data_IF_097337557968
#
_entry.id   IF_097337557968
#
_cell.length_a   1.000
_cell.length_b   1.000
_cell.length_c   1.000
_cell.angle_alpha   90.00
_cell.angle_beta   90.00
_cell.angle_gamma   90.00
#
_symmetry.space_group_name_H-M   'P 1'
#
loop_
_entity.id
_entity.type
_entity.pdbx_description
1 polymer ?
#
# COMPACT_ATOMS: atom_id res chain seq x y z
N UNK A 1 -12.05 -6.23 16.88
CA UNK A 1 -11.37 -7.41 17.11
C UNK A 1 -9.96 -7.27 17.19
N UNK A 2 -9.34 -7.47 17.88
CA UNK A 2 -7.94 -7.51 18.17
C UNK A 2 -7.54 -8.72 17.21
N UNK A 3 -6.98 -8.58 16.06
CA UNK A 3 -5.92 -9.67 15.31
C UNK A 3 -5.44 -10.08 16.63
N UNK A 4 -5.32 -11.85 16.46
CA UNK A 4 -4.44 -12.46 17.92
C UNK A 4 -2.85 -12.39 17.14
N UNK A 5 -1.94 -11.07 17.98
CA UNK A 5 -0.35 -10.92 17.62
C UNK A 5 0.08 -12.54 18.01
N UNK A 6 0.13 -13.38 17.62
CA UNK A 6 0.45 -14.92 17.92
C UNK A 6 1.42 -15.19 16.59
N UNK A 7 0.41 -14.89 15.54
CA UNK A 7 1.05 -14.77 13.91
C UNK A 7 1.63 -13.71 13.60
N UNK A 8 2.89 -13.97 13.78
CA UNK A 8 4.50 -13.45 13.36
C UNK A 8 4.13 -12.98 12.16
N UNK A 9 3.59 -11.77 11.41
CA UNK A 9 3.63 -11.61 10.28
C UNK A 9 5.12 -11.10 9.91
N UNK A 10 5.69 -11.86 9.07
CA UNK A 10 7.53 -11.68 8.67
C UNK A 10 7.94 -10.26 7.56
N UNK A 11 6.69 -10.10 6.43
CA UNK A 11 6.74 -9.35 5.82
C UNK A 11 5.77 -8.75 5.16
N UNK A 12 5.51 -7.66 4.34
CA UNK A 12 4.88 -7.69 3.43
C UNK A 12 5.34 -6.80 2.17
N UNK A 13 5.08 -6.95 0.87
CA UNK A 13 5.67 -6.27 -0.19
C UNK A 13 4.52 -6.02 -0.80
N UNK A 14 4.21 -4.88 -1.21
CA UNK A 14 3.36 -3.51 -1.92
C UNK A 14 4.03 -3.43 -3.45
N UNK A 15 3.13 -3.01 -4.42
CA UNK A 15 3.22 -2.64 -5.44
C UNK A 15 2.33 -1.69 -6.15
N UNK A 16 2.64 -0.36 -6.35
CA UNK A 16 1.67 1.05 -7.29
C UNK A 16 2.72 1.39 -7.88
N UNK A 17 2.49 0.29 -9.15
CA UNK A 17 2.95 0.39 -10.56
C UNK A 17 1.91 0.63 -11.68
N UNK A 18 1.70 1.84 -12.41
CA UNK A 18 1.05 2.27 -13.57
C UNK A 18 1.62 2.99 -14.54
N UNK A 19 0.76 3.39 -15.89
CA UNK A 19 1.40 4.46 -16.59
C UNK A 19 0.67 5.29 -16.75
N UNK A 20 0.88 6.40 -16.40
CA UNK A 20 -0.05 7.72 -16.46
C UNK A 20 0.42 8.72 -17.59
N UNK A 21 -0.38 9.08 -18.36
CA UNK A 21 -0.40 9.11 -20.06
C UNK A 21 0.03 10.66 -19.74
N UNK A 22 0.91 11.07 -20.63
CA UNK A 22 1.66 11.99 -21.20
C UNK A 22 0.58 13.23 -21.06
N UNK A 23 -0.69 13.11 -21.01
CA UNK A 23 -1.73 14.41 -21.05
C UNK A 23 -1.82 14.62 -19.74
N UNK A 24 -1.15 13.65 -18.55
CA UNK A 24 -1.62 13.79 -17.20
C UNK A 24 -0.69 14.71 -16.96
N UNK A 25 0.27 15.05 -17.73
CA UNK A 25 1.47 16.39 -16.89
C UNK A 25 1.51 17.63 -18.05
N UNK A 26 0.40 17.60 -18.71
CA UNK A 26 -0.01 18.93 -19.34
C UNK A 26 -0.04 20.15 -18.68
N UNK A 27 -0.42 19.46 -17.00
CA UNK A 27 -0.52 20.45 -15.97
C UNK A 27 0.48 20.83 -15.28
N UNK A 28 1.31 22.27 -15.68
CA UNK A 28 2.19 22.21 -14.88
C UNK A 28 3.15 22.08 -13.78
N UNK A 29 2.12 21.95 -12.67
CA UNK A 29 2.50 21.44 -11.25
C UNK A 29 2.82 20.41 -11.28
N UNK A 30 2.53 19.15 -12.04
CA UNK A 30 2.39 17.54 -11.75
C UNK A 30 3.64 17.25 -12.56
N UNK A 31 5.05 18.48 -12.70
CA UNK A 31 6.08 18.18 -13.11
C UNK A 31 7.31 18.45 -12.01
N UNK A 32 6.79 19.56 -10.79
CA UNK A 32 7.27 19.95 -10.20
C UNK A 32 8.00 19.33 -8.83
N UNK A 33 8.51 19.32 -8.25
CA UNK A 33 9.02 18.14 -6.49
C UNK A 33 7.86 18.49 -6.08
N UNK A 34 7.73 17.61 -5.42
CA UNK A 34 6.37 17.25 -4.49
C UNK A 34 4.86 16.89 -5.25
N UNK A 35 4.82 16.65 -6.29
CA UNK A 35 3.32 16.22 -7.02
C UNK A 35 4.08 15.14 -7.73
N UNK A 36 5.04 14.30 -6.97
CA UNK A 36 5.50 12.77 -7.41
C UNK A 36 4.30 11.78 -6.74
N UNK A 37 4.40 10.66 -7.23
CA UNK A 37 3.69 9.32 -7.14
C UNK A 37 3.84 9.06 -5.13
N UNK A 38 5.16 9.34 -5.03
CA UNK A 38 5.15 9.21 -3.74
C UNK A 38 4.36 10.05 -2.62
N UNK A 39 3.82 11.19 -3.15
CA UNK A 39 2.86 11.83 -2.13
C UNK A 39 1.22 12.14 -2.78
N UNK A 40 1.21 11.63 -4.29
CA UNK A 40 0.25 11.77 -5.07
C UNK A 40 -0.37 10.41 -4.34
N UNK A 41 0.33 9.28 -4.88
CA UNK A 41 -0.37 7.58 -5.04
C UNK A 41 0.24 6.90 -3.56
N UNK A 42 1.49 6.97 -2.89
CA UNK A 42 1.81 6.08 -2.08
C UNK A 42 0.84 6.39 -0.79
N UNK A 43 0.37 7.75 -0.55
CA UNK A 43 -0.48 7.84 0.98
C UNK A 43 -1.56 6.67 1.07
N UNK A 44 -1.97 6.14 0.30
CA UNK A 44 -3.17 4.65 0.49
C UNK A 44 -2.33 3.85 0.86
N UNK A 45 -1.04 3.18 0.33
CA UNK A 45 -0.38 1.87 0.02
C UNK A 45 -0.02 2.39 1.61
N UNK A 46 0.96 3.67 1.88
CA UNK A 46 1.21 3.60 3.49
C UNK A 46 0.12 3.39 4.21
N UNK A 47 -1.24 3.89 4.34
CA UNK A 47 -2.08 3.81 5.06
C UNK A 47 -2.64 2.51 5.08
N UNK A 48 -2.86 1.78 4.29
CA UNK A 48 -3.53 0.47 3.97
C UNK A 48 -2.28 -0.41 4.91
N UNK A 49 -0.84 -0.15 4.63
CA UNK A 49 0.17 -0.72 5.22
C UNK A 49 -0.02 -0.62 6.95
N UNK A 50 -0.21 0.18 7.09
CA UNK A 50 -0.49 0.74 8.73
C UNK A 50 -1.63 0.46 9.32
N UNK A 51 -2.57 0.08 8.88
CA UNK A 51 -3.93 -0.74 9.09
C UNK A 51 -3.53 -1.85 9.38
N UNK A 52 -3.12 -2.37 8.82
CA UNK A 52 -2.82 -4.44 8.15
C UNK A 52 -1.61 -4.74 8.95
N UNK A 53 -0.15 -3.71 9.10
CA UNK A 53 0.65 -4.39 9.78
C UNK A 53 0.90 -3.52 11.23
N UNK A 54 0.73 -2.47 10.79
CA UNK A 54 1.20 -1.81 12.44
C UNK A 54 1.93 0.02 11.75
N UNK A 55 2.01 -0.03 12.85
CA UNK A 55 3.55 1.73 13.14
C UNK A 55 4.40 1.39 11.85
N UNK A 56 4.97 1.90 11.01
CA UNK A 56 6.62 2.30 10.94
C UNK A 56 7.52 3.23 11.73
N UNK A 57 8.52 2.17 11.58
CA UNK A 57 9.75 3.13 12.73
C UNK A 57 10.90 3.38 11.80
N UNK A 58 11.34 2.33 11.03
CA UNK A 58 12.69 2.69 9.92
C UNK A 58 12.08 2.20 8.84
N UNK A 59 12.64 3.95 7.96
CA UNK A 59 12.09 4.05 6.70
C UNK A 59 14.14 3.86 5.82
N UNK A 60 13.53 3.11 4.37
CA UNK A 60 14.78 3.79 3.72
C UNK A 60 14.36 3.47 2.17
N UNK A 61 14.94 4.71 1.25
CA UNK A 61 13.74 5.16 0.25
C UNK A 61 14.83 5.55 -0.92
N UNK A 62 14.84 5.00 -2.16
CA UNK A 62 15.48 5.28 -3.61
C UNK A 62 14.58 5.77 -4.45
N UNK A 63 14.96 7.31 -5.46
CA UNK A 63 13.48 7.66 -6.05
C UNK A 63 14.91 7.90 -7.25
N UNK A 64 13.73 8.36 -8.04
CA UNK A 64 14.45 8.68 -9.61
C UNK A 64 13.14 8.86 -10.30
N UNK A 65 13.72 9.79 -11.06
CA UNK A 65 13.36 10.44 -12.17
C UNK A 65 13.26 10.32 -14.13
N UNK A 66 14.34 9.34 -14.04
CA UNK A 66 14.87 8.72 -15.39
C UNK A 66 13.97 8.52 -16.36
N UNK A 67 12.31 8.05 -16.47
CA UNK A 67 11.73 7.67 -17.25
C UNK A 67 11.23 8.93 -17.43
N UNK A 68 11.03 10.04 -17.01
CA UNK A 68 9.99 11.26 -18.14
C UNK A 68 11.18 12.00 -17.47
N UNK A 69 11.80 12.21 -16.81
CA UNK A 69 13.39 13.55 -16.65
C UNK A 69 12.79 14.97 -16.59
N UNK A 70 11.76 14.97 -15.58
CA UNK A 70 10.88 15.85 -14.69
C UNK A 70 11.92 15.88 -13.26
N UNK A 71 11.18 17.34 -12.93
CA UNK A 71 12.05 17.17 -11.41
C UNK A 71 11.42 17.07 -10.04
N UNK A 72 9.92 16.06 -10.56
CA UNK A 72 8.96 15.46 -9.82
C UNK A 72 9.82 13.50 -10.23
N UNK A 73 9.92 12.88 -9.20
CA UNK A 73 10.21 11.60 -9.32
C UNK A 73 8.85 10.93 -9.98
N UNK A 74 9.67 9.52 -11.02
CA UNK A 74 8.54 9.14 -11.24
C UNK A 74 8.66 7.33 -11.12
N UNK A 75 9.50 7.30 -10.07
CA UNK A 75 10.03 5.55 -9.36
C UNK A 75 10.33 5.57 -8.34
N UNK A 76 10.22 4.93 -7.37
CA UNK A 76 10.40 4.75 -5.94
C UNK A 76 10.46 3.24 -5.67
N UNK A 77 11.44 2.63 -5.24
CA UNK A 77 11.91 1.83 -3.76
C UNK A 77 11.88 1.88 -2.44
N UNK A 78 11.20 1.45 -1.46
CA UNK A 78 10.91 1.51 -0.07
C UNK A 78 11.05 0.40 0.57
N UNK A 79 11.90 0.60 1.32
CA UNK A 79 12.04 -0.81 2.90
C UNK A 79 11.27 -0.26 4.26
N UNK A 80 10.46 -0.51 4.36
CA UNK A 80 10.04 -0.27 5.77
C UNK A 80 10.18 -1.01 6.82
N UNK A 81 10.44 -0.69 8.53
CA UNK A 81 11.03 -2.10 9.42
C UNK A 81 9.64 -1.42 10.25
N UNK A 82 8.44 -2.09 10.43
CA UNK A 82 7.17 -2.04 11.66
C UNK A 82 7.81 -2.17 13.13
N UNK A 83 7.04 -1.47 13.93
CA UNK A 83 7.44 -1.62 15.50
C UNK A 83 7.00 -3.17 16.09
N UNK A 84 6.20 -3.96 14.89
CA UNK A 84 6.43 -5.60 15.59
C UNK A 84 7.76 -6.16 15.32
N UNK A 85 8.62 -6.00 14.32
CA UNK A 85 9.85 -6.07 13.63
C UNK A 85 9.37 -6.84 12.49
N UNK A 86 8.21 -6.47 11.77
CA UNK A 86 8.00 -6.74 10.63
C UNK A 86 8.43 -6.05 9.46
N UNK A 87 9.24 -6.47 8.06
CA UNK A 87 9.89 -5.65 7.14
C UNK A 87 8.77 -5.54 5.64
N UNK A 88 8.72 -4.79 5.36
CA UNK A 88 7.95 -4.16 4.29
C UNK A 88 8.67 -3.38 3.03
N UNK A 89 8.28 -3.68 2.14
CA UNK A 89 8.58 -3.01 0.59
C UNK A 89 7.50 -2.54 -0.15
N UNK A 90 7.86 -1.54 -0.74
CA UNK A 90 6.73 -1.05 -1.77
C UNK A 90 8.09 -0.23 -2.54
N UNK A 91 7.24 -0.89 -4.23
CA UNK A 91 7.61 -0.49 -5.57
C UNK A 91 6.88 0.11 -6.10
N UNK A 92 6.97 1.69 -6.61
CA UNK A 92 6.21 2.71 -7.24
C UNK A 92 6.68 3.17 -8.27
N UNK A 93 5.95 3.36 -8.99
CA UNK A 93 6.20 4.06 -10.65
C UNK A 93 5.07 4.30 -11.36
N UNK A 94 4.64 5.62 -11.74
CA UNK A 94 3.97 6.42 -12.46
C UNK A 94 4.15 5.95 -14.16
N UNK A 95 5.19 5.54 -14.35
CA UNK A 95 5.73 5.57 -15.91
C UNK A 95 5.83 4.18 -16.07
N UNK A 96 5.22 3.04 -15.32
CA UNK A 96 5.55 1.42 -15.84
C UNK A 96 4.24 0.92 -16.23
N UNK A 97 4.45 0.21 -17.61
CA UNK A 97 3.66 -0.33 -17.95
C UNK A 97 3.24 -1.39 -17.00
N UNK A 98 2.18 -1.46 -16.14
CA UNK A 98 2.27 -2.48 -14.96
C UNK A 98 0.56 -2.59 -14.96
N UNK A 99 0.18 -4.10 -14.27
CA UNK A 99 -1.00 -3.97 -13.88
C UNK A 99 -0.95 -3.92 -12.42
N UNK A 100 0.06 -3.83 -11.74
CA UNK A 100 0.55 -4.29 -10.25
C UNK A 100 0.31 -2.57 -8.92
N UNK A 101 -0.63 -2.85 -9.47
CA UNK A 101 -1.16 -1.66 -8.69
C UNK A 101 -2.92 -2.01 -8.25
N UNK A 102 -3.77 -1.45 -6.94
CA UNK A 102 -4.72 -1.44 -5.94
C UNK A 102 -5.90 -1.15 -7.46
N UNK A 103 -5.95 -0.05 -8.00
CA UNK A 103 -6.96 0.45 -9.24
C UNK A 103 -7.17 -0.85 -10.12
N UNK A 104 -6.26 -0.92 -10.91
CA UNK A 104 -6.68 -1.87 -11.83
C UNK A 104 -6.71 -3.29 -10.97
N UNK A 105 -6.66 -3.87 -9.72
CA UNK A 105 -6.83 -5.10 -9.63
C UNK A 105 -7.68 -5.25 -8.34
N UNK A 106 -8.13 -4.39 -7.98
CA UNK A 106 -9.29 -4.65 -6.98
C UNK A 106 -10.85 -3.86 -7.55
N UNK A 107 -11.03 -3.38 -8.77
CA UNK A 107 -11.56 -3.21 -9.58
C UNK A 107 -12.97 -2.48 -9.04
N UNK A 108 -12.30 -1.71 -7.87
CA UNK A 108 -13.25 -0.79 -7.34
C UNK A 108 -13.54 0.69 -8.13
N UNK A 109 -12.55 0.68 -9.13
CA UNK A 109 -12.75 2.44 -10.18
C UNK A 109 -12.97 1.83 -11.36
N UNK A 110 -14.15 2.22 -11.68
CA UNK A 110 -14.33 1.97 -13.06
C UNK A 110 -13.21 2.56 -14.41
N UNK A 111 -12.57 3.50 -13.93
CA UNK A 111 -12.08 4.03 -14.71
C UNK A 111 -10.80 3.48 -15.56
N UNK A 112 -9.83 2.58 -14.15
CA UNK A 112 -8.77 1.21 -14.45
C UNK A 112 -9.43 0.43 -15.10
N UNK A 113 -8.41 -0.28 -16.13
CA UNK A 113 -9.04 -1.17 -17.14
C UNK A 113 -8.06 -2.66 -15.73
N UNK A 114 -9.34 -3.34 -15.51
CA UNK A 114 -9.36 -4.33 -14.71
C UNK A 114 -8.50 -5.25 -15.33
N UNK A 115 -7.36 -5.88 -14.02
CA UNK A 115 -6.21 -6.63 -14.47
C UNK A 115 -6.74 -8.05 -13.41
N UNK A 116 -6.44 -9.33 -13.49
CA UNK A 116 -6.58 -10.23 -12.89
C UNK A 116 -5.49 -10.45 -12.06
N UNK A 117 -5.14 -9.91 -11.16
CA UNK A 117 -3.94 -10.29 -10.24
C UNK A 117 -3.86 -9.84 -9.18
N UNK A 118 -2.67 -9.81 -7.90
CA UNK A 118 -2.35 -9.01 -6.71
C UNK A 118 -1.15 -7.96 -6.94
N UNK A 119 -1.71 -7.22 -6.26
CA UNK A 119 -0.57 -5.90 -5.87
C UNK A 119 0.06 -6.31 -4.21
N UNK A 120 -0.75 -6.66 -3.50
CA UNK A 120 -0.44 -6.61 -2.09
C UNK A 120 -0.24 -8.07 -2.03
N UNK A 121 1.37 -8.34 -1.30
CA UNK A 121 1.33 -9.85 -0.82
C UNK A 121 1.98 -9.75 0.80
N UNK A 122 1.20 -9.87 2.01
CA UNK A 122 1.49 -10.57 3.12
C UNK A 122 1.86 -11.90 3.76
N UNK A 123 2.99 -12.30 4.23
CA UNK A 123 3.55 -13.35 4.32
C UNK A 123 3.61 -13.30 6.07
N UNK A 124 3.31 -14.90 6.20
CA UNK A 124 3.92 -14.90 7.90
C UNK A 124 3.80 -16.62 7.88
N UNK A 125 4.11 -16.73 9.43
CA UNK A 125 5.10 -18.09 9.97
C UNK A 125 3.51 -19.01 9.92
N UNK A 126 2.92 -18.82 9.20
CA UNK A 126 1.40 -19.90 9.69
C UNK A 126 0.61 -19.87 8.30
N UNK A 127 0.70 -18.69 7.15
CA UNK A 127 0.20 -18.29 6.25
C UNK A 127 0.45 -17.28 5.14
N UNK A 128 0.25 -17.21 4.36
CA UNK A 128 0.17 -16.14 3.63
C UNK A 128 -1.16 -15.64 3.05
N UNK A 129 -1.33 -14.22 2.41
CA UNK A 129 -2.23 -13.92 1.95
C UNK A 129 -2.23 -12.82 0.76
N UNK A 130 -2.52 -12.66 -0.34
CA UNK A 130 -2.36 -12.00 -1.34
C UNK A 130 -3.50 -11.38 -1.54
N UNK A 131 -3.32 -9.86 -2.10
CA UNK A 131 -4.45 -8.73 -2.11
C UNK A 131 -4.47 -8.27 -3.69
N UNK A 132 -5.62 -7.84 -3.64
CA UNK A 132 -6.97 -7.76 -3.68
C UNK A 132 -8.13 -9.58 -3.87
N UNK A 133 -7.43 -9.86 -4.24
CA UNK A 133 -7.98 -11.62 -4.69
C UNK A 133 -8.50 -12.27 -3.19
N UNK A 134 -7.76 -12.14 -2.02
CA UNK A 134 -7.99 -12.61 -1.25
C UNK A 134 -7.42 -14.41 -1.01
N UNK A 135 -6.34 -14.31 -1.97
CA UNK A 135 -5.76 -15.85 -1.64
C UNK A 135 -4.91 -16.20 -0.41
N UNK A 136 -5.41 -16.77 0.57
CA UNK A 136 -5.35 -17.56 2.06
C UNK A 136 -4.42 -18.79 1.39
N UNK A 137 -2.94 -18.77 1.30
CA UNK A 137 -1.95 -19.95 1.49
C UNK A 137 -1.65 -20.60 2.88
N UNK A 138 -1.77 -21.69 2.87
CA UNK A 138 -1.64 -22.73 4.35
C UNK A 138 -0.82 -24.26 4.13
N UNK A 139 -0.32 -24.27 5.67
CA UNK A 139 -0.15 -25.43 4.86
C UNK A 139 -1.32 -26.54 5.55
N UNK A 140 -1.76 -27.51 4.78
CA UNK A 140 -2.77 -28.32 4.77
C UNK A 140 -2.29 -29.27 6.55
N UNK A 141 -2.08 -29.84 6.75
CA UNK A 141 -1.31 -30.12 8.37
C UNK A 141 -0.95 -29.27 9.33
N UNK A 142 -1.10 -27.55 9.04
CA UNK A 142 -0.43 -26.65 9.94
C UNK A 142 0.77 -26.50 10.51
N UNK A 143 1.86 -27.63 9.57
CA UNK A 143 3.09 -28.07 9.51
C UNK A 143 3.93 -27.10 8.81
N UNK A 144 4.85 -26.35 9.28
CA UNK A 144 5.18 -25.29 7.95
C UNK A 144 6.59 -26.69 7.67
N UNK A 145 6.68 -26.16 6.30
CA UNK A 145 7.83 -27.49 5.76
C UNK A 145 7.88 -26.92 4.40
N UNK A 146 9.21 -26.37 3.99
CA UNK A 146 8.79 -26.27 2.98
C UNK A 146 9.36 -27.70 1.41
N UNK A 147 9.12 -28.59 2.34
CA UNK A 147 8.88 -29.70 1.21
C UNK A 147 7.19 -29.83 1.04
N UNK A 148 6.30 -29.65 2.27
CA UNK A 148 4.97 -29.75 2.30
C UNK A 148 4.41 -29.14 0.97
N UNK A 149 3.55 -29.36 0.34
CA UNK A 149 2.16 -28.46 -0.72
C UNK A 149 1.23 -26.98 -0.10
N UNK A 150 1.42 -26.52 -0.22
CA UNK A 150 0.67 -25.03 0.69
C UNK A 150 -0.71 -25.43 -0.13
N UNK A 151 -1.78 -25.26 0.43
CA UNK A 151 -2.96 -24.54 0.02
C UNK A 151 -3.42 -23.33 -0.23
N UNK A 152 -4.34 -23.83 -0.91
CA UNK A 152 -4.52 -22.09 -1.47
C UNK A 152 -6.54 -21.77 -1.26
N UNK A 153 -6.64 -20.81 -0.57
CA UNK A 153 -8.02 -20.78 -0.39
C UNK A 153 -8.36 -18.92 -0.67
N UNK A 154 -9.62 -19.04 -1.50
CA UNK A 154 -10.08 -17.68 -1.89
C UNK A 154 -11.10 -17.20 -0.62
N UNK A 155 -11.05 -16.34 0.26
CA UNK A 155 -11.20 -15.56 1.03
C UNK A 155 -12.72 -14.93 0.74
N UNK A 156 -13.99 -14.93 1.43
CA UNK A 156 -15.23 -14.52 0.36
C UNK A 156 -14.80 -13.00 1.45
N UNK A 157 -15.34 -11.87 1.18
CA UNK A 157 -15.74 -10.86 1.92
C UNK A 157 -17.07 -9.95 1.09
N UNK A 158 -17.66 -9.44 1.85
CA UNK A 158 -19.04 -8.60 1.62
C UNK A 158 -18.64 -7.73 0.33
N UNK A 159 -19.34 -7.48 -1.03
CA UNK A 159 -18.82 -6.52 -1.53
C UNK A 159 -19.83 -5.21 -1.02
N UNK A 160 -18.73 -4.12 -1.84
CA UNK A 160 -19.15 -2.75 -1.39
C UNK A 160 -18.62 -1.62 -2.46
N UNK A 161 -19.32 -0.25 -2.24
CA UNK A 161 -18.35 0.36 -3.34
C UNK A 161 -18.00 1.21 -1.98
N UNK A 162 -16.43 1.52 -2.03
CA UNK A 162 -16.03 2.13 -0.85
C UNK A 162 -16.09 3.56 -0.78
N UNK A 163 -16.26 4.38 -1.97
CA UNK A 163 -16.97 5.21 -2.21
C UNK A 163 -18.76 5.82 -1.29
N UNK A 164 -18.91 4.58 -1.78
CA UNK A 164 -20.47 4.47 -0.88
C UNK A 164 -20.39 4.61 0.70
N UNK A 165 -19.82 3.66 0.62
CA UNK A 165 -19.26 3.06 2.21
C UNK A 165 -18.71 4.59 3.40
N UNK A 166 -17.88 4.76 2.51
CA UNK A 166 -16.99 6.15 3.24
C UNK A 166 -18.04 7.51 3.47
N UNK A 167 -19.17 7.29 2.21
CA UNK A 167 -20.11 8.56 2.60
C UNK A 167 -20.77 8.29 3.35
N UNK A 168 -21.69 7.12 3.55
CA UNK A 168 -22.83 6.20 4.24
C UNK A 168 -21.85 6.54 6.11
N UNK A 169 -20.67 6.36 6.18
CA UNK A 169 -19.78 6.37 7.53
C UNK A 169 -20.21 7.94 7.52
N UNK A 170 -19.50 8.48 7.00
CA UNK A 170 -19.34 10.30 6.88
C UNK A 170 -20.53 10.99 7.55
N UNK A 171 -21.82 10.54 6.86
CA UNK A 171 -22.82 11.13 7.10
C UNK A 171 -23.09 10.18 8.49
N UNK A 172 -22.83 9.57 9.57
CA UNK A 172 -23.21 8.71 11.01
C UNK A 172 -22.15 9.59 11.72
N UNK A 173 -21.41 10.12 11.43
CA UNK A 173 -20.19 10.95 11.97
C UNK A 173 -20.54 12.71 12.41
N UNK A 174 -21.24 12.94 11.10
CA UNK A 174 -21.71 14.20 10.92
C UNK A 174 -23.21 14.10 12.02
N UNK A 175 -24.12 12.99 12.19
CA UNK A 175 -25.68 12.70 13.22
C UNK A 175 -24.70 12.64 14.68
N UNK A 176 -23.54 12.27 14.68
CA UNK A 176 -22.79 12.15 15.92
C UNK A 176 -23.05 10.51 16.70
N UNK A 177 -23.33 9.71 15.45
CA UNK A 177 -24.02 8.20 15.39
C UNK A 177 -22.73 7.15 15.93
N UNK A 178 -21.42 7.64 15.60
CA UNK A 178 -20.09 6.91 15.47
C UNK A 178 -18.88 8.14 15.38
N UNK A 179 -17.91 7.42 16.08
CA UNK A 179 -16.76 8.23 16.26
C UNK A 179 -16.52 8.12 14.40
N UNK A 180 -15.16 8.71 14.02
CA UNK A 180 -14.43 8.88 12.94
C UNK A 180 -13.72 7.22 12.51
N UNK A 181 -13.76 6.68 12.09
CA UNK A 181 -12.78 5.25 11.64
C UNK A 181 -11.15 6.23 11.53
N UNK A 182 -10.90 7.25 10.58
CA UNK A 182 -9.44 7.93 10.01
C UNK A 182 -9.80 9.21 10.38
N UNK A 183 -9.36 9.26 11.82
CA UNK A 183 -8.90 11.23 12.40
C UNK A 183 -7.78 12.05 11.52
N UNK A 184 -8.12 12.96 11.90
CA UNK A 184 -6.85 13.67 11.12
C UNK A 184 -5.59 13.49 11.85
N UNK A 185 -5.60 12.95 13.12
CA UNK A 185 -4.26 12.97 14.15
C UNK A 185 -3.95 11.20 13.81
N UNK A 186 -4.60 10.50 12.81
CA UNK A 186 -4.08 8.97 12.24
C UNK A 186 -4.18 9.54 10.93
N UNK A 187 -4.01 10.50 9.87
CA UNK A 187 -4.14 11.07 8.80
C UNK A 187 -2.67 11.57 8.50
N UNK A 188 -2.43 12.23 9.37
CA UNK A 188 -0.87 12.96 10.34
C UNK A 188 -0.05 11.99 10.45
N UNK A 189 0.02 10.82 10.66
CA UNK A 189 1.06 9.74 10.41
C UNK A 189 1.44 9.15 9.06
N UNK A 190 0.25 9.15 8.32
CA UNK A 190 0.58 8.56 7.24
C UNK A 190 1.09 9.71 6.52
N UNK A 191 0.76 10.50 5.99
CA UNK A 191 1.87 11.75 5.50
C UNK A 191 3.24 12.11 6.44
N UNK A 192 3.75 11.40 7.33
CA UNK A 192 4.96 11.71 8.20
C UNK A 192 5.75 10.53 7.88
N UNK A 193 5.40 9.62 7.59
CA UNK A 193 5.87 8.62 6.97
C UNK A 193 6.35 8.45 5.64
N UNK A 194 4.89 9.34 4.80
CA UNK A 194 5.64 9.94 3.24
C UNK A 194 6.44 11.08 3.34
N UNK A 195 6.75 11.81 4.07
CA UNK A 195 7.71 12.68 4.05
C UNK A 195 9.11 11.92 4.70
N UNK A 196 9.15 10.88 5.65
CA UNK A 196 10.40 10.58 5.78
C UNK A 196 10.68 9.08 4.48
N UNK A 197 10.21 8.87 3.94
CA UNK A 197 10.38 8.20 2.70
C UNK A 197 11.11 9.52 1.76
N UNK A 198 10.50 10.45 1.42
CA UNK A 198 11.29 11.88 0.79
C UNK A 198 12.54 12.03 1.05
N UNK A 199 12.77 11.87 2.38
CA UNK A 199 14.10 12.68 3.61
C UNK A 199 14.72 11.29 2.60
N UNK A 200 14.25 9.67 3.25
CA UNK A 200 15.24 9.03 2.91
C UNK A 200 15.69 8.86 1.58
N UNK A 201 14.96 9.17 0.23
CA UNK A 201 15.54 9.21 -0.61
C UNK A 201 16.23 10.39 -1.36
N UNK A 202 15.98 11.34 -0.93
CA UNK A 202 16.79 13.03 -1.14
C UNK A 202 18.21 12.53 -0.44
N UNK A 203 18.70 12.24 0.72
CA UNK A 203 19.76 12.22 2.12
C UNK A 203 20.19 10.39 1.30
N UNK A 204 19.67 9.54 1.18
CA UNK A 204 20.61 8.38 0.92
C UNK A 204 20.50 7.74 1.98
N UNK A 205 19.66 8.09 2.90
CA UNK A 205 20.46 7.21 4.72
C UNK A 205 18.96 7.10 4.91
N UNK A 206 19.05 6.15 5.93
CA UNK A 206 17.51 5.92 7.11
C UNK A 206 16.98 6.59 7.85
N UNK A 207 15.69 7.10 7.73
CA UNK A 207 15.08 7.56 8.69
C UNK A 207 14.27 7.01 9.88
N UNK A 208 14.57 7.13 10.85
CA UNK A 208 13.61 6.71 11.96
C UNK A 208 12.66 7.75 12.34
N UNK A 209 11.09 7.25 12.23
CA UNK A 209 9.90 7.97 12.97
C UNK A 209 9.65 7.99 14.28
#
# INVERSE_FOLDING_TARGET
HRVDRRQRQMCIRDSYNIYKPDTYYDIPWRRQKGAGPILVNMVHDVDLMRYLIGEPVEIQGMAANSARGFEVEDSAVVNVRFESGTLGSITLSDAAASPWNWEATARENPFFAPFDTDAYFIMGTKGSLSLPRLQLFTYRDGVSDWTKPLTCEIQGVKEGLPHRLQLVHYLKVLRGEVEPIVTPEDAIKSLEVLNAVKKAADEGAMVTL
#
